data_IF_384531980762
#
_entry.id   IF_384531980762
#
_cell.length_a   1.000
_cell.length_b   1.000
_cell.length_c   1.000
_cell.angle_alpha   90.00
_cell.angle_beta   90.00
_cell.angle_gamma   90.00
#
_symmetry.space_group_name_H-M   'P 1'
#
loop_
_entity.id
_entity.type
_entity.pdbx_description
1 polymer ?
#
# COMPACT_ATOMS: atom_id res chain seq x y z
N UNK A 1 -0.73 16.08 33.61
CA UNK A 1 -1.11 15.53 31.67
C UNK A 1 -1.10 14.20 31.44
N UNK A 2 -2.18 13.68 31.29
CA UNK A 2 -2.85 12.09 30.90
C UNK A 2 -2.60 12.43 29.20
N UNK A 3 -1.03 11.99 28.57
CA UNK A 3 -0.45 12.01 27.98
C UNK A 3 -0.92 10.38 27.06
N UNK A 4 -2.43 10.11 26.59
CA UNK A 4 -2.29 8.83 26.27
C UNK A 4 -1.91 8.96 24.72
N UNK A 5 -0.71 7.56 24.20
CA UNK A 5 -0.51 8.17 22.47
C UNK A 5 -1.65 7.85 21.88
N UNK A 6 -1.39 8.50 20.55
CA UNK A 6 -2.14 9.06 19.46
C UNK A 6 -2.12 7.27 19.25
N UNK A 7 -3.53 6.75 19.22
CA UNK A 7 -3.97 5.35 18.67
C UNK A 7 -4.68 6.10 17.17
N UNK A 8 -4.36 4.72 16.38
CA UNK A 8 -5.40 4.81 15.03
C UNK A 8 -5.44 3.60 14.68
N UNK A 9 -6.48 3.86 14.37
CA UNK A 9 -8.17 2.57 14.17
C UNK A 9 -8.20 2.43 13.00
N UNK A 10 -7.58 1.49 12.09
CA UNK A 10 -7.89 1.29 10.59
C UNK A 10 -8.83 0.34 10.42
N UNK A 11 -10.26 0.56 10.01
CA UNK A 11 -11.26 -0.05 9.69
C UNK A 11 -10.78 -1.00 7.86
N UNK A 12 -10.73 -2.24 7.99
CA UNK A 12 -10.04 -3.10 6.81
C UNK A 12 -8.66 -3.49 6.65
N UNK A 13 -8.50 -4.76 6.12
CA UNK A 13 -7.23 -5.66 6.14
C UNK A 13 -6.86 -5.80 4.63
N UNK A 14 -7.66 -4.84 3.68
CA UNK A 14 -7.15 -5.05 2.13
C UNK A 14 -6.02 -4.26 2.21
N UNK A 15 -5.08 -4.00 0.73
CA UNK A 15 -4.44 -3.70 0.70
C UNK A 15 -4.00 -1.98 1.07
N UNK A 16 -5.17 -0.96 0.49
CA UNK A 16 -5.28 0.16 0.94
C UNK A 16 -4.92 0.15 2.77
N UNK A 17 -5.84 -0.53 4.00
CA UNK A 17 -5.78 -0.54 4.94
C UNK A 17 -3.92 -0.65 5.49
N UNK A 18 -3.89 -2.04 4.60
CA UNK A 18 -2.25 -2.53 5.33
C UNK A 18 -1.41 -1.29 4.84
N UNK A 19 -1.52 -0.61 3.83
CA UNK A 19 -0.68 0.79 3.15
C UNK A 19 -0.73 1.68 4.69
N UNK A 20 -1.74 2.07 5.00
CA UNK A 20 -2.05 3.27 5.72
C UNK A 20 -1.16 3.08 7.11
N UNK A 21 -1.61 1.75 7.43
CA UNK A 21 -1.14 0.91 8.69
C UNK A 21 0.53 0.43 8.85
N UNK A 22 1.06 0.36 7.87
CA UNK A 22 2.59 0.84 7.24
C UNK A 22 3.16 1.83 7.58
N UNK A 23 2.65 2.85 6.96
CA UNK A 23 2.73 3.80 7.03
C UNK A 23 2.72 4.67 8.52
N UNK A 24 1.81 4.26 9.33
CA UNK A 24 1.28 4.65 10.52
C UNK A 24 2.51 4.52 11.55
N UNK A 25 2.87 2.97 11.13
CA UNK A 25 3.54 2.53 11.94
C UNK A 25 4.80 3.24 11.70
N UNK A 26 5.30 3.29 10.59
CA UNK A 26 7.19 3.78 10.25
C UNK A 26 7.07 5.11 10.60
N UNK A 27 6.04 5.55 11.10
CA UNK A 27 5.55 7.11 11.99
C UNK A 27 5.85 7.36 13.41
N UNK A 28 5.98 5.88 13.39
CA UNK A 28 6.08 6.07 15.59
C UNK A 28 4.24 5.64 16.19
N UNK A 29 3.38 5.83 15.31
CA UNK A 29 1.92 5.89 15.65
C UNK A 29 1.48 4.33 16.52
N UNK A 30 0.67 4.04 17.46
CA UNK A 30 0.31 3.11 17.52
C UNK A 30 -1.12 2.70 16.98
N UNK A 31 -1.01 1.63 16.11
CA UNK A 31 -1.94 1.51 14.78
C UNK A 31 -2.33 -0.03 14.96
N UNK A 32 -3.77 -0.11 15.22
CA UNK A 32 -4.85 -1.36 15.05
C UNK A 32 -5.37 -1.34 14.11
N UNK A 33 -5.58 -2.41 13.47
CA UNK A 33 -6.24 -2.88 11.78
C UNK A 33 -7.23 -3.78 12.07
N UNK A 34 -8.49 -3.24 12.20
CA UNK A 34 -10.27 -4.15 12.26
C UNK A 34 -10.10 -4.65 11.12
N UNK A 35 -10.14 -6.56 10.50
CA UNK A 35 -10.84 -6.89 9.45
C UNK A 35 -11.74 -7.72 9.89
N UNK A 36 -12.87 -7.94 9.15
CA UNK A 36 -14.28 -9.27 9.63
C UNK A 36 -13.68 -10.41 9.06
N UNK A 37 -13.19 -10.48 7.96
CA UNK A 37 -13.13 -11.75 7.38
C UNK A 37 -11.33 -12.60 7.32
N UNK A 38 -10.75 -11.99 6.78
CA UNK A 38 -9.31 -12.19 6.59
C UNK A 38 -8.41 -10.99 6.01
N UNK A 39 -7.28 -10.69 6.11
CA UNK A 39 -6.25 -10.07 5.78
C UNK A 39 -6.33 -10.45 4.06
N UNK A 40 -6.90 -9.60 3.32
CA UNK A 40 -6.58 -9.73 1.70
C UNK A 40 -7.97 -10.75 1.30
N UNK A 41 -8.84 -11.06 2.28
CA UNK A 41 -9.66 -11.59 1.93
C UNK A 41 -10.69 -11.36 0.79
N UNK A 42 -10.68 -10.48 -0.10
CA UNK A 42 -11.34 -9.65 -0.48
C UNK A 42 -11.05 -9.25 -2.28
N UNK A 43 -11.07 -7.74 -2.40
CA UNK A 43 -10.89 -7.58 -3.52
C UNK A 43 -9.10 -7.86 -3.99
N UNK A 44 -8.28 -7.56 -2.93
CA UNK A 44 -6.75 -7.01 -2.48
C UNK A 44 -6.39 -8.37 -2.88
N UNK A 45 -6.36 -9.70 -1.79
CA UNK A 45 -6.51 -10.87 -2.67
C UNK A 45 -6.63 -11.52 -3.79
N UNK A 46 -7.88 -10.72 -4.66
CA UNK A 46 -8.39 -11.21 -5.74
C UNK A 46 -7.96 -10.42 -6.77
N UNK A 47 -6.92 -9.43 -6.72
CA UNK A 47 -6.60 -8.57 -7.43
C UNK A 47 -5.39 -9.21 -8.61
N UNK A 48 -5.15 -8.81 -9.81
CA UNK A 48 -4.31 -9.34 -10.75
C UNK A 48 -2.86 -8.62 -10.43
N UNK A 49 -3.13 -7.97 -9.69
CA UNK A 49 -1.48 -6.77 -9.15
C UNK A 49 -0.87 -6.06 -10.17
N UNK A 50 -1.80 -5.44 -11.17
CA UNK A 50 -1.09 -4.70 -12.26
C UNK A 50 -0.84 -3.31 -12.02
N UNK A 51 -0.04 -2.69 -12.32
CA UNK A 51 0.08 -1.04 -12.18
C UNK A 51 0.68 -0.58 -13.65
N UNK A 52 -0.42 0.30 -14.13
CA UNK A 52 -0.12 0.79 -15.21
C UNK A 52 0.30 2.30 -14.89
N UNK A 53 1.31 2.72 -15.86
CA UNK A 53 1.78 4.02 -15.47
C UNK A 53 0.55 5.29 -16.38
N UNK A 54 0.04 4.91 -17.19
CA UNK A 54 -0.70 5.80 -17.67
C UNK A 54 -2.10 5.57 -18.21
N UNK A 55 -3.25 4.65 -17.68
CA UNK A 55 -4.66 4.24 -17.60
C UNK A 55 -5.15 5.74 -17.26
N UNK A 56 -4.89 6.21 -16.33
CA UNK A 56 -5.12 7.65 -15.87
C UNK A 56 -4.47 8.74 -16.59
N UNK A 57 -4.21 9.24 -17.16
CA UNK A 57 -3.94 9.84 -18.03
C UNK A 57 -4.92 10.93 -18.53
N UNK A 58 -5.21 12.04 -18.18
CA UNK A 58 -6.10 13.18 -17.99
C UNK A 58 -6.70 13.19 -17.69
N UNK A 59 -7.04 12.53 -16.60
CA UNK A 59 -8.27 12.34 -15.64
C UNK A 59 -7.11 13.18 -14.30
N UNK A 60 -8.46 13.73 -13.16
CA UNK A 60 -7.99 14.28 -12.28
C UNK A 60 -7.34 13.34 -11.43
N UNK A 61 -6.78 12.06 -11.70
CA UNK A 61 -6.07 11.30 -10.37
C UNK A 61 -4.78 11.02 -11.60
N UNK A 62 -4.57 11.67 -12.29
CA UNK A 62 -3.46 11.14 -13.41
C UNK A 62 -1.96 11.35 -12.57
N UNK A 63 -1.84 12.79 -12.17
CA UNK A 63 -0.69 12.66 -11.33
C UNK A 63 -0.53 11.92 -9.96
N UNK A 64 -1.48 11.48 -9.16
CA UNK A 64 -1.34 10.64 -8.33
C UNK A 64 -0.67 9.64 -8.88
N UNK A 65 -1.56 9.18 -9.94
CA UNK A 65 -1.60 7.43 -10.03
C UNK A 65 0.00 7.32 -10.78
N UNK A 66 0.38 8.41 -11.56
CA UNK A 66 1.96 8.44 -11.54
C UNK A 66 3.07 8.19 -10.81
N UNK A 67 2.70 9.16 -9.38
CA UNK A 67 3.44 9.24 -8.65
C UNK A 67 3.53 8.19 -7.73
N UNK A 68 2.29 7.31 -7.82
CA UNK A 68 1.74 5.85 -7.22
C UNK A 68 2.87 4.48 -7.82
N UNK A 69 2.92 4.92 -8.98
CA UNK A 69 3.24 3.70 -10.29
C UNK A 69 4.94 3.39 -9.28
N UNK A 70 5.74 5.13 -9.70
CA UNK A 70 6.68 5.15 -9.08
C UNK A 70 7.48 4.60 -7.40
N UNK A 71 6.08 4.56 -6.66
CA UNK A 71 6.21 4.55 -5.64
C UNK A 71 6.22 2.67 -4.88
N UNK A 72 5.33 2.44 -5.97
CA UNK A 72 5.88 0.93 -5.89
C UNK A 72 7.07 0.18 -6.05
N UNK A 73 7.82 0.47 -6.91
CA UNK A 73 9.29 -0.08 -7.19
C UNK A 73 10.32 0.78 -5.73
N UNK A 74 10.09 1.64 -5.19
CA UNK A 74 10.74 1.90 -4.03
C UNK A 74 10.40 1.13 -2.95
N UNK A 75 9.12 0.89 -2.75
CA UNK A 75 8.60 0.30 -1.42
C UNK A 75 9.17 -1.09 -1.57
N UNK A 76 9.30 -1.33 -2.82
CA UNK A 76 9.46 -3.24 -3.05
C UNK A 76 11.06 -3.47 -3.00
N UNK A 77 11.56 -2.04 -3.19
CA UNK A 77 13.04 -2.17 -2.59
C UNK A 77 13.57 -2.07 -1.44
N UNK A 78 12.59 -0.77 -0.59
CA UNK A 78 12.95 -0.85 0.67
C UNK A 78 12.26 -2.56 2.06
N UNK A 79 11.05 -2.40 1.53
CA UNK A 79 10.70 -3.65 2.31
C UNK A 79 11.47 -4.87 1.98
N UNK A 80 12.14 -5.15 1.35
CA UNK A 80 13.15 -6.35 0.40
C UNK A 80 14.72 -6.02 1.26
N UNK A 81 15.23 -5.01 1.23
CA UNK A 81 16.30 -4.38 2.46
C UNK A 81 16.10 -5.08 3.88
N UNK A 82 15.00 -3.96 3.92
CA UNK A 82 14.35 -3.40 5.61
C UNK A 82 14.35 -4.33 6.15
N UNK A 83 13.32 -5.50 6.17
CA UNK A 83 12.84 -6.27 6.24
C UNK A 83 12.65 -7.86 5.60
N UNK A 84 13.57 -8.08 4.96
CA UNK A 84 13.69 -9.19 3.60
C UNK A 84 12.43 -9.56 3.19
N UNK A 85 11.42 -8.66 2.81
CA UNK A 85 10.06 -9.10 2.41
C UNK A 85 10.06 -8.98 0.59
N UNK A 86 10.04 -10.42 0.39
CA UNK A 86 9.92 -9.78 -1.64
C UNK A 86 8.39 -10.68 -1.84
N UNK A 87 7.51 -9.69 -2.52
CA UNK A 87 6.47 -10.27 -2.81
C UNK A 87 5.85 -10.27 -4.59
N UNK A 88 7.19 -10.54 -5.07
CA UNK A 88 7.04 -10.74 -6.56
C UNK A 88 7.08 -9.44 -7.39
N UNK A 89 7.50 -7.95 -7.09
CA UNK A 89 7.35 -6.90 -7.69
C UNK A 89 8.49 -7.15 -8.61
N UNK A 90 7.84 -6.83 -10.22
CA UNK A 90 8.62 -6.72 -11.01
C UNK A 90 8.11 -5.95 -12.39
N UNK A 91 9.08 -4.57 -12.86
CA UNK A 91 8.88 -4.44 -13.95
C UNK A 91 8.71 -4.88 -14.95
N UNK A 92 7.52 -4.94 -16.27
CA UNK A 92 7.25 -5.22 -17.37
C UNK A 92 7.16 -4.38 -18.23
N UNK A 93 7.97 -4.42 -19.15
CA UNK A 93 7.22 -3.31 -20.17
C UNK A 93 6.42 -3.89 -21.16
N UNK A 94 5.19 -2.71 -22.00
CA UNK A 94 4.35 -2.93 -22.58
C UNK A 94 4.37 -2.70 -23.87
N UNK A 95 3.65 -3.55 -24.97
CA UNK A 95 3.93 -2.46 -26.45
C UNK A 95 2.36 -1.38 -26.27
N UNK A 96 2.59 -0.58 -26.39
CA UNK A 96 1.68 0.15 -26.88
C UNK A 96 1.84 0.57 -28.14
#
# INVERSE_FOLDING_TARGET
MNTHPLRVIVCGGGVIGACIAYYLAVHGLETTVIERTGVANASSGKSGGFLALDWCRGTPVDRLARRSFALHAQLAATLKTDLGLDWGYRPIETLS
#
